data_IF_462479802613
#
_entry.id   IF_462479802613
#
_cell.length_a   1.000
_cell.length_b   1.000
_cell.length_c   1.000
_cell.angle_alpha   90.00
_cell.angle_beta   90.00
_cell.angle_gamma   90.00
#
_symmetry.space_group_name_H-M   'P 1'
#
loop_
_entity.id
_entity.type
_entity.pdbx_description
1 polymer ?
#
# COMPACT_ATOMS: atom_id res chain seq x y z
N UNK A 1 -9.71 5.41 -18.86
CA UNK A 1 -8.99 3.59 -19.10
C UNK A 1 -8.81 2.81 -17.41
N UNK A 2 -8.96 2.04 -17.05
CA UNK A 2 -7.63 1.51 -16.03
C UNK A 2 -7.51 0.77 -16.58
N UNK A 3 -6.25 -0.06 -15.82
CA UNK A 3 -5.21 -1.17 -16.29
C UNK A 3 -4.81 -1.92 -14.78
N UNK A 4 -5.21 -2.71 -14.54
CA UNK A 4 -5.11 -3.51 -13.04
C UNK A 4 -3.94 -4.70 -13.34
N UNK A 5 -2.72 -4.71 -12.75
CA UNK A 5 -2.16 -6.11 -13.00
C UNK A 5 -1.52 -6.63 -11.80
N UNK A 6 -1.96 -8.05 -11.50
CA UNK A 6 -1.51 -8.73 -10.20
C UNK A 6 -0.64 -10.10 -10.50
N UNK A 7 0.66 -9.83 -9.77
CA UNK A 7 1.56 -11.11 -9.76
C UNK A 7 1.46 -11.41 -8.23
N UNK A 8 1.54 -12.62 -8.38
CA UNK A 8 2.17 -13.47 -7.39
C UNK A 8 3.21 -13.75 -7.60
N UNK A 9 4.55 -13.75 -7.09
CA UNK A 9 6.06 -14.04 -7.51
C UNK A 9 6.57 -15.35 -6.88
N UNK A 10 5.73 -15.36 -5.44
CA UNK A 10 6.07 -17.05 -4.86
C UNK A 10 4.97 -16.71 -3.80
N UNK A 11 4.64 -18.07 -3.29
CA UNK A 11 3.09 -17.95 -2.45
C UNK A 11 3.13 -16.82 -1.53
N UNK A 12 4.34 -16.58 -0.72
CA UNK A 12 4.28 -15.41 -0.02
C UNK A 12 4.64 -14.20 -0.27
N UNK A 13 4.43 -13.82 -1.73
CA UNK A 13 4.76 -12.46 -2.12
C UNK A 13 3.20 -12.46 -3.28
N UNK A 14 2.86 -11.05 -3.07
CA UNK A 14 1.90 -10.97 -3.96
C UNK A 14 2.31 -9.24 -4.39
N UNK A 15 1.97 -9.22 -5.76
CA UNK A 15 2.50 -7.89 -6.05
C UNK A 15 1.51 -7.15 -7.14
N UNK A 16 0.58 -6.17 -6.83
CA UNK A 16 -0.47 -5.39 -7.37
C UNK A 16 0.53 -3.91 -7.96
N UNK A 17 -0.11 -3.97 -9.13
CA UNK A 17 -0.08 -2.30 -9.74
C UNK A 17 -1.09 -1.87 -10.68
N UNK A 18 -1.60 -1.02 -10.34
CA UNK A 18 -3.18 0.03 -10.84
C UNK A 18 -2.52 1.14 -11.30
N UNK A 19 -3.00 1.76 -12.44
CA UNK A 19 -2.71 2.66 -13.34
C UNK A 19 -4.63 2.81 -13.93
N UNK A 20 -4.60 4.81 -13.96
CA UNK A 20 -5.87 4.88 -14.01
C UNK A 20 -4.83 5.92 -15.94
N UNK A 21 -5.63 6.01 -16.28
CA UNK A 21 -4.87 6.87 -17.86
C UNK A 21 -6.25 7.40 -18.17
N UNK A 22 -6.02 8.97 -18.26
CA UNK A 22 -7.01 9.57 -19.62
C UNK A 22 -6.35 9.43 -20.86
N UNK A 23 -6.90 8.59 -21.72
CA UNK A 23 -7.16 8.33 -22.78
C UNK A 23 -6.93 10.23 -23.94
N UNK A 24 -8.02 11.03 -23.74
CA UNK A 24 -8.24 12.29 -24.29
C UNK A 24 -7.16 13.13 -24.05
N UNK A 25 -6.40 13.38 -22.80
CA UNK A 25 -5.25 14.19 -22.37
C UNK A 25 -4.40 13.63 -22.38
N UNK A 26 -4.00 12.30 -22.94
CA UNK A 26 -3.12 11.62 -22.77
C UNK A 26 -2.21 11.79 -21.37
N UNK A 27 -2.95 11.29 -20.47
CA UNK A 27 -2.24 11.11 -19.23
C UNK A 27 -2.54 10.58 -18.00
N UNK A 28 -1.31 10.17 -17.37
CA UNK A 28 -1.53 9.07 -16.63
C UNK A 28 -2.07 9.56 -15.09
N UNK A 29 -3.36 9.82 -15.01
CA UNK A 29 -4.54 10.25 -13.91
C UNK A 29 -4.08 9.39 -12.00
N UNK A 30 -3.43 8.68 -12.19
CA UNK A 30 -3.23 7.91 -10.83
C UNK A 30 -1.99 6.01 -10.95
N UNK A 31 -1.38 6.69 -10.25
CA UNK A 31 -1.45 4.96 -9.84
C UNK A 31 -0.53 4.37 -8.51
N UNK A 32 -0.92 3.11 -8.92
CA UNK A 32 -0.35 2.89 -7.51
C UNK A 32 -0.10 1.25 -6.80
N UNK A 33 1.38 1.55 -6.55
CA UNK A 33 1.70 0.07 -6.23
C UNK A 33 2.10 -0.47 -4.84
N UNK A 34 1.20 -1.72 -4.75
CA UNK A 34 1.02 -2.37 -3.83
C UNK A 34 1.81 -3.95 -3.67
N UNK A 35 2.24 -3.65 -2.74
CA UNK A 35 3.20 -5.05 -2.02
C UNK A 35 2.94 -5.61 -0.87
N UNK A 36 2.20 -7.22 -0.88
CA UNK A 36 2.23 -7.72 0.13
C UNK A 36 3.11 -9.07 0.72
N UNK A 37 3.70 -8.95 1.57
CA UNK A 37 4.25 -10.19 2.11
C UNK A 37 4.12 -11.07 3.02
N UNK A 38 3.75 -12.36 3.40
CA UNK A 38 3.54 -13.35 4.27
C UNK A 38 5.25 -13.49 4.98
N UNK A 39 5.15 -13.46 6.16
CA UNK A 39 6.28 -13.54 7.14
C UNK A 39 5.90 -14.85 8.33
N UNK A 40 5.04 -15.82 7.45
CA UNK A 40 4.26 -17.26 8.72
C UNK A 40 3.43 -15.64 9.60
N UNK A 41 4.14 -15.39 10.99
CA UNK A 41 3.29 -15.13 12.21
C UNK A 41 3.14 -13.50 11.48
N UNK A 42 4.23 -12.97 10.82
CA UNK A 42 4.11 -11.11 10.68
C UNK A 42 3.41 -11.25 9.16
N UNK A 43 2.74 -10.24 8.69
CA UNK A 43 2.64 -9.58 7.38
C UNK A 43 2.68 -8.26 7.33
N UNK A 44 3.43 -8.16 6.21
CA UNK A 44 4.19 -6.65 5.42
C UNK A 44 3.11 -6.48 4.52
N UNK A 45 2.47 -4.93 4.37
CA UNK A 45 2.05 -4.20 3.38
C UNK A 45 2.57 -3.06 3.04
N UNK A 46 2.55 -2.59 2.18
CA UNK A 46 3.47 -1.52 1.35
C UNK A 46 2.34 -0.93 0.55
N UNK A 47 1.51 -0.32 0.63
CA UNK A 47 1.24 1.28 -0.77
C UNK A 47 1.74 2.24 -0.66
N UNK A 48 1.79 2.34 -2.44
CA UNK A 48 2.64 3.24 -2.13
C UNK A 48 1.91 3.97 -3.52
N UNK A 49 1.46 4.94 -3.83
CA UNK A 49 0.70 6.06 -4.83
C UNK A 49 1.67 7.24 -4.91
N UNK A 50 2.60 7.51 -5.86
CA UNK A 50 3.55 8.51 -6.12
C UNK A 50 2.47 9.86 -6.49
N UNK A 51 1.79 9.95 -7.23
CA UNK A 51 0.86 10.92 -7.32
C UNK A 51 -0.66 11.51 -7.68
N UNK A 52 -1.08 12.41 -7.55
CA UNK A 52 -2.64 12.49 -7.36
C UNK A 52 -3.09 12.63 -5.73
N UNK A 53 -4.44 12.88 -5.41
CA UNK A 53 -4.94 13.38 -4.14
C UNK A 53 -4.43 12.14 -3.48
N UNK A 54 -4.60 10.43 -3.71
CA UNK A 54 -4.18 9.96 -2.99
C UNK A 54 -3.12 9.68 -2.56
N UNK A 55 -1.55 10.78 -2.97
CA UNK A 55 0.02 10.43 -3.14
C UNK A 55 0.25 10.34 -1.68
N UNK A 56 1.50 9.47 -1.67
CA UNK A 56 1.51 9.01 -0.22
C UNK A 56 2.43 7.33 0.25
N UNK A 57 2.79 7.10 0.61
CA UNK A 57 3.18 5.95 0.98
C UNK A 57 2.70 5.17 2.44
N UNK A 58 1.84 3.87 2.69
CA UNK A 58 2.20 3.37 3.55
C UNK A 58 2.47 2.32 3.98
N UNK A 59 3.52 2.18 4.57
CA UNK A 59 3.65 0.45 5.16
C UNK A 59 3.25 0.50 6.93
N UNK A 60 2.50 -0.84 6.49
CA UNK A 60 2.48 -1.56 7.53
C UNK A 60 3.36 -3.02 7.80
N UNK A 61 3.75 -3.60 9.15
CA UNK A 61 4.20 -4.58 9.34
C UNK A 61 3.60 -5.05 10.79
N UNK A 62 2.78 -6.26 11.03
CA UNK A 62 2.35 -6.35 11.85
C UNK A 62 2.10 -8.03 12.39
N UNK A 63 1.46 -8.16 13.36
CA UNK A 63 1.54 -9.67 13.64
C UNK A 63 0.10 -10.08 13.29
N UNK A 64 0.13 -11.34 12.49
CA UNK A 64 -0.99 -11.84 11.82
C UNK A 64 -2.29 -12.22 13.74
N UNK A 65 -1.98 -12.76 14.42
CA UNK A 65 -2.14 -12.88 15.73
C UNK A 65 -3.47 -12.17 16.48
N UNK A 66 -5.01 -12.54 16.48
CA UNK A 66 -5.73 -11.17 16.69
C UNK A 66 -5.51 -10.83 18.68
N UNK A 67 -4.91 -11.44 19.31
CA UNK A 67 -4.29 -11.57 20.19
C UNK A 67 -3.26 -10.13 20.78
N UNK A 68 -2.36 -10.18 19.57
CA UNK A 68 -1.31 -9.15 19.38
C UNK A 68 -1.41 -7.93 19.03
N UNK A 69 -2.27 -7.38 18.50
CA UNK A 69 -2.97 -6.31 17.44
C UNK A 69 -1.92 -5.07 18.22
N UNK A 70 -1.61 -5.01 19.23
CA UNK A 70 -0.55 -3.72 19.56
C UNK A 70 1.08 -3.96 19.08
N UNK A 71 1.26 -4.87 18.54
CA UNK A 71 2.41 -5.29 17.74
C UNK A 71 2.22 -5.31 16.16
N UNK A 72 2.47 -3.46 16.00
CA UNK A 72 2.29 -3.59 14.92
C UNK A 72 3.27 -2.54 14.44
N UNK A 73 3.46 -1.79 13.60
CA UNK A 73 4.64 -0.79 13.08
C UNK A 73 3.86 -0.08 11.93
N UNK A 74 3.08 0.97 11.93
CA UNK A 74 3.13 1.45 10.52
C UNK A 74 3.19 3.06 10.44
N UNK A 75 4.03 3.19 9.10
CA UNK A 75 4.35 4.27 8.69
C UNK A 75 3.68 5.34 7.50
N UNK A 76 3.04 6.17 7.58
CA UNK A 76 2.31 6.96 6.72
C UNK A 76 3.27 8.67 6.22
N UNK A 77 3.46 8.31 5.33
CA UNK A 77 4.16 9.34 4.47
C UNK A 77 3.23 10.18 3.51
N UNK A 78 3.40 11.13 2.86
CA UNK A 78 2.68 11.58 1.74
C UNK A 78 1.10 13.01 2.53
N UNK A 79 0.54 12.76 1.05
CA UNK A 79 -0.78 14.05 1.49
C UNK A 79 -1.75 13.22 2.77
N UNK A 80 -1.06 12.16 2.88
CA UNK A 80 -1.68 11.13 4.64
C UNK A 80 -1.15 11.12 5.85
N UNK A 81 -0.11 12.56 6.18
CA UNK A 81 0.87 12.62 6.97
C UNK A 81 0.08 13.30 8.14
N UNK A 82 -1.23 13.02 8.31
CA UNK A 82 -1.55 13.36 9.30
C UNK A 82 -1.54 12.55 10.97
N UNK A 83 -0.90 12.77 12.17
CA UNK A 83 -0.66 12.07 13.14
C UNK A 83 -1.78 11.24 13.56
N UNK A 84 -1.47 10.07 13.77
CA UNK A 84 -2.38 8.96 14.81
C UNK A 84 -3.28 9.88 15.60
N UNK A 85 -4.02 9.60 15.83
CA UNK A 85 -4.58 10.14 17.23
C UNK A 85 -4.28 9.46 18.86
N UNK A 86 -3.23 8.23 18.27
CA UNK A 86 -2.65 7.35 19.34
C UNK A 86 -1.44 8.00 20.10
N UNK A 87 -0.55 8.91 19.08
CA UNK A 87 0.38 9.42 19.23
C UNK A 87 0.51 10.37 20.61
N UNK A 88 -0.69 10.89 21.42
CA UNK A 88 -0.66 11.78 22.22
C UNK A 88 -1.00 10.65 23.74
#
# INVERSE_FOLDING_TARGET
MSSNSTIQFTEAWRIQYNARFDLINQSLVSQTFSVYRDLHCWELSLNWTPNGYASGLYLKLNVKSPNLRDLKIEQRGGSFSRPSLFDR
#
